data_IF_848846609860
#
_entry.id   IF_848846609860
#
_cell.length_a   1.000
_cell.length_b   1.000
_cell.length_c   1.000
_cell.angle_alpha   90.00
_cell.angle_beta   90.00
_cell.angle_gamma   90.00
#
_symmetry.space_group_name_H-M   'P 1'
#
loop_
_entity.id
_entity.type
_entity.pdbx_description
1 polymer ?
#
# COMPACT_ATOMS: atom_id res chain seq x y z
N UNK A 1 10.44 36.12 17.14
CA UNK A 1 9.39 35.30 16.67
C UNK A 1 9.14 34.08 18.04
N UNK A 2 7.80 33.54 18.07
CA UNK A 2 7.17 32.90 19.03
C UNK A 2 7.86 31.59 18.82
N UNK A 3 8.95 31.09 20.16
CA UNK A 3 9.07 29.14 20.45
C UNK A 3 8.15 28.98 20.21
N UNK A 4 7.87 27.67 19.23
CA UNK A 4 7.14 26.55 19.25
C UNK A 4 7.50 25.82 20.58
N UNK A 5 6.37 25.21 21.20
CA UNK A 5 5.89 24.83 22.48
C UNK A 5 6.55 23.42 22.45
N UNK A 6 7.63 22.91 22.90
CA UNK A 6 7.76 21.40 22.26
C UNK A 6 7.04 20.41 23.32
N UNK A 7 6.64 21.48 24.21
CA UNK A 7 5.39 20.55 25.37
C UNK A 7 4.10 19.75 24.40
N UNK A 8 3.74 20.65 23.73
CA UNK A 8 2.77 20.27 22.79
C UNK A 8 2.41 19.14 22.16
N UNK A 9 3.78 19.29 21.61
CA UNK A 9 3.98 17.82 20.62
C UNK A 9 4.85 16.84 21.15
N UNK A 10 4.96 16.56 22.29
CA UNK A 10 5.18 15.69 23.32
C UNK A 10 3.74 14.93 23.62
N UNK A 11 3.14 15.57 24.15
CA UNK A 11 1.78 15.71 24.76
C UNK A 11 0.70 14.59 23.17
N UNK A 12 1.27 15.27 22.42
CA UNK A 12 0.43 14.99 20.62
C UNK A 12 0.92 12.98 20.84
N UNK A 13 2.23 13.32 20.25
CA UNK A 13 3.20 12.10 20.21
C UNK A 13 2.69 11.00 21.43
N UNK A 14 2.54 11.12 22.85
CA UNK A 14 2.09 10.68 23.52
C UNK A 14 0.68 10.07 23.48
N UNK A 15 -0.25 10.93 22.93
CA UNK A 15 -1.80 10.62 22.88
C UNK A 15 -1.91 9.53 21.87
N UNK A 16 -0.93 9.69 20.69
CA UNK A 16 -1.03 8.76 19.55
C UNK A 16 -0.41 7.52 19.96
N UNK A 17 0.54 7.45 20.52
CA UNK A 17 0.82 6.28 21.14
C UNK A 17 0.24 5.43 21.86
N UNK A 18 -0.78 6.31 22.95
CA UNK A 18 -1.48 5.95 24.27
C UNK A 18 -2.43 5.31 23.17
N UNK A 19 -3.33 5.68 22.05
CA UNK A 19 -4.15 5.25 21.34
C UNK A 19 -4.27 4.13 20.71
N UNK A 20 -3.05 3.88 20.27
CA UNK A 20 -2.37 2.55 19.67
C UNK A 20 -1.89 1.60 20.02
N UNK A 21 -1.57 1.98 22.00
CA UNK A 21 -1.78 0.63 23.10
C UNK A 21 -2.61 0.43 23.37
N UNK A 22 -3.99 1.02 23.53
CA UNK A 22 -5.02 0.95 24.10
C UNK A 22 -6.05 -0.25 23.35
N UNK A 23 -5.20 -0.03 21.54
CA UNK A 23 -5.81 -0.66 20.55
C UNK A 23 -5.39 -2.77 21.32
N UNK A 24 -4.28 -2.10 21.23
CA UNK A 24 -3.04 -3.79 21.89
C UNK A 24 -4.02 -4.61 22.95
N UNK A 25 -4.44 -3.60 24.18
CA UNK A 25 -5.25 -3.74 25.52
C UNK A 25 -6.60 -4.09 25.19
N UNK A 26 -7.25 -4.15 24.37
CA UNK A 26 -8.57 -4.73 23.88
C UNK A 26 -8.34 -5.94 23.05
N UNK A 27 -7.26 -6.33 22.70
CA UNK A 27 -7.52 -7.43 21.35
C UNK A 27 -6.97 -8.69 22.49
N UNK A 28 -6.68 -8.70 23.75
CA UNK A 28 -6.33 -9.75 24.54
C UNK A 28 -8.04 -10.42 24.64
N UNK A 29 -8.33 -11.71 24.40
CA UNK A 29 -9.35 -12.56 24.77
C UNK A 29 -9.30 -12.94 26.06
N UNK A 30 -10.73 -12.68 26.44
CA UNK A 30 -11.37 -13.25 28.33
C UNK A 30 -10.97 -14.50 27.95
N UNK A 31 -10.18 -15.29 28.97
CA UNK A 31 -10.22 -16.78 29.30
C UNK A 31 -11.54 -17.46 28.95
N UNK A 32 -11.13 -18.18 28.34
CA UNK A 32 -11.88 -19.27 27.63
C UNK A 32 -12.49 -20.59 29.05
N UNK A 33 -14.10 -20.97 29.22
CA UNK A 33 -14.31 -21.81 30.14
C UNK A 33 -14.00 -23.20 29.49
N UNK A 34 -13.38 -23.92 29.96
CA UNK A 34 -13.28 -25.21 30.26
C UNK A 34 -14.61 -25.37 29.88
N UNK A 35 -14.87 -26.77 29.29
CA UNK A 35 -15.88 -27.60 28.66
C UNK A 35 -15.60 -29.08 27.90
N UNK A 36 -15.32 -30.18 28.91
CA UNK A 36 -14.97 -31.15 28.44
C UNK A 36 -16.31 -31.86 28.40
N UNK A 37 -16.63 -32.58 27.04
CA UNK A 37 -17.52 -33.58 26.68
C UNK A 37 -16.95 -34.35 25.98
N UNK A 38 -16.62 -35.24 25.44
CA UNK A 38 -16.17 -36.24 24.60
C UNK A 38 -17.49 -36.68 23.75
N UNK A 39 -18.11 -36.47 22.37
CA UNK A 39 -19.02 -37.18 21.85
C UNK A 39 -18.04 -37.95 20.83
N UNK A 40 -18.54 -39.28 20.67
CA UNK A 40 -17.75 -39.60 19.61
C UNK A 40 -18.54 -39.96 18.32
N UNK A 41 -17.40 -39.46 16.82
CA UNK A 41 -18.49 -39.04 15.14
C UNK A 41 -19.22 -40.60 14.95
N UNK A 42 -20.43 -40.43 14.75
CA UNK A 42 -21.22 -41.04 14.40
C UNK A 42 -20.53 -41.65 12.60
N UNK A 43 -20.17 -42.74 12.14
CA UNK A 43 -18.87 -42.23 10.79
C UNK A 43 -20.71 -42.20 9.47
N UNK A 44 -20.82 -41.08 9.14
CA UNK A 44 -21.81 -40.71 8.35
C UNK A 44 -20.62 -41.04 7.07
N UNK A 45 -21.76 -41.64 6.05
CA UNK A 45 -21.21 -41.85 4.82
C UNK A 45 -20.80 -40.71 3.87
N UNK A 46 -18.98 -40.50 3.51
CA UNK A 46 -18.19 -39.61 3.17
C UNK A 46 -19.35 -39.06 1.51
N UNK A 47 -19.37 -37.50 2.24
CA UNK A 47 -20.08 -36.44 0.87
C UNK A 47 -18.96 -36.97 -0.02
N UNK A 48 -19.84 -36.73 -1.24
CA UNK A 48 -18.64 -36.38 -2.53
C UNK A 48 -17.97 -35.28 -2.46
N UNK A 49 -16.52 -35.59 -2.72
CA UNK A 49 -15.40 -34.39 -1.72
C UNK A 49 -16.08 -32.79 -2.33
N UNK A 50 -16.31 -32.15 -1.96
CA UNK A 50 -16.94 -31.17 -2.19
C UNK A 50 -15.74 -30.11 -2.73
N UNK A 51 -16.30 -29.65 -3.96
CA UNK A 51 -15.44 -28.81 -4.63
C UNK A 51 -14.45 -27.83 -3.74
N UNK A 52 -13.48 -28.11 -3.75
CA UNK A 52 -12.63 -26.90 -3.21
C UNK A 52 -12.52 -25.48 -3.35
N UNK A 53 -12.66 -24.66 -2.52
CA UNK A 53 -12.66 -23.11 -2.88
C UNK A 53 -13.94 -22.71 -2.49
N UNK A 54 -13.97 -21.74 -2.49
CA UNK A 54 -15.28 -20.83 -2.04
C UNK A 54 -15.55 -19.45 -3.28
N UNK A 55 -16.50 -19.12 -3.10
CA UNK A 55 -17.09 -17.70 -4.17
C UNK A 55 -16.56 -16.74 -3.39
N UNK A 56 -15.61 -15.91 -4.46
CA UNK A 56 -15.22 -14.47 -3.98
C UNK A 56 -15.97 -13.52 -4.09
N UNK A 57 -15.88 -12.08 -3.74
CA UNK A 57 -16.61 -11.18 -3.95
C UNK A 57 -15.73 -10.39 -5.23
N UNK A 58 -16.61 -10.64 -6.35
CA UNK A 58 -15.69 -9.60 -7.61
C UNK A 58 -15.98 -8.21 -7.53
N UNK A 59 -16.69 -7.51 -6.62
CA UNK A 59 -16.94 -5.94 -6.73
C UNK A 59 -15.99 -5.95 -5.41
N UNK A 60 -15.29 -6.48 -4.58
CA UNK A 60 -14.36 -6.14 -3.89
C UNK A 60 -12.96 -6.40 -4.30
N UNK A 61 -12.63 -7.31 -5.23
CA UNK A 61 -11.41 -7.72 -5.48
C UNK A 61 -11.52 -8.19 -6.84
N UNK A 62 -12.56 -8.21 -7.67
CA UNK A 62 -12.33 -8.53 -9.06
C UNK A 62 -11.78 -8.11 -9.92
N UNK A 63 -11.51 -8.82 -11.36
CA UNK A 63 -10.57 -8.77 -12.02
C UNK A 63 -10.18 -7.12 -12.34
N UNK A 64 -11.35 -6.90 -12.81
CA UNK A 64 -11.20 -5.46 -12.81
C UNK A 64 -10.50 -4.25 -12.04
N UNK A 65 -10.65 -4.35 -10.51
CA UNK A 65 -10.47 -3.87 -9.93
C UNK A 65 -8.41 -4.21 -9.90
N UNK A 66 -8.03 -5.60 -9.57
CA UNK A 66 -6.97 -5.91 -9.89
C UNK A 66 -5.79 -5.52 -11.06
N UNK A 67 -6.48 -5.75 -11.75
CA UNK A 67 -5.59 -4.64 -13.15
C UNK A 67 -5.86 -3.68 -13.30
N UNK A 68 -6.65 -2.57 -12.76
CA UNK A 68 -7.04 -1.25 -12.76
C UNK A 68 -5.56 -0.99 -11.69
N UNK A 69 -5.33 -1.56 -10.39
CA UNK A 69 -4.40 -1.14 -9.76
C UNK A 69 -3.08 -1.35 -10.07
N UNK A 70 -3.24 -2.92 -11.13
CA UNK A 70 -1.34 -3.38 -11.41
C UNK A 70 -1.20 -1.88 -12.51
N UNK A 71 -2.24 -1.59 -13.42
CA UNK A 71 -2.01 -0.87 -14.59
C UNK A 71 -1.41 0.40 -14.18
N UNK A 72 -2.12 0.90 -12.85
CA UNK A 72 -2.10 2.34 -12.37
C UNK A 72 -0.69 2.58 -11.50
N UNK A 73 -0.24 1.59 -10.88
CA UNK A 73 0.64 1.36 -10.16
C UNK A 73 2.09 1.14 -11.30
N UNK A 74 2.07 -0.15 -12.48
CA UNK A 74 2.89 0.15 -13.49
C UNK A 74 3.06 1.86 -14.21
N UNK A 75 1.56 2.31 -14.37
CA UNK A 75 2.00 3.96 -14.83
C UNK A 75 2.55 4.78 -13.91
N UNK A 76 2.66 4.57 -12.57
CA UNK A 76 3.91 5.34 -11.52
C UNK A 76 5.02 5.15 -11.94
N UNK A 77 5.18 4.11 -11.46
CA UNK A 77 6.34 3.40 -12.00
C UNK A 77 7.57 3.81 -13.10
N UNK A 78 6.85 3.76 -14.59
CA UNK A 78 6.88 4.22 -15.65
C UNK A 78 7.16 6.05 -15.88
N UNK A 79 6.61 6.58 -15.24
CA UNK A 79 6.56 8.52 -14.83
C UNK A 79 8.02 8.42 -14.10
N UNK A 80 7.66 7.56 -13.16
CA UNK A 80 9.11 7.92 -12.31
C UNK A 80 10.28 7.22 -12.76
N UNK A 81 10.28 6.11 -13.46
CA UNK A 81 11.43 5.45 -13.59
C UNK A 81 11.78 6.11 -15.32
N UNK A 82 11.34 6.90 -16.13
CA UNK A 82 11.60 7.52 -17.71
C UNK A 82 12.51 8.85 -17.09
N UNK A 83 12.13 9.67 -15.86
CA UNK A 83 11.92 10.75 -15.43
C UNK A 83 12.31 11.85 -16.93
N UNK A 84 11.66 11.71 -17.90
CA UNK A 84 11.19 12.51 -19.09
C UNK A 84 9.72 13.04 -18.90
N UNK A 85 8.88 12.42 -18.17
CA UNK A 85 7.75 13.52 -17.73
C UNK A 85 7.89 14.72 -16.52
N UNK A 86 7.12 15.73 -16.66
CA UNK A 86 6.78 16.59 -15.82
C UNK A 86 6.46 16.54 -14.46
N UNK A 87 7.00 16.80 -13.16
CA UNK A 87 6.77 16.75 -11.89
C UNK A 87 5.09 16.70 -11.51
N UNK A 88 4.47 17.44 -12.28
CA UNK A 88 3.07 17.74 -12.21
C UNK A 88 2.05 16.49 -12.75
N UNK A 89 2.37 15.64 -13.92
CA UNK A 89 2.16 14.23 -14.02
C UNK A 89 2.67 13.30 -12.74
N UNK A 90 3.73 13.43 -11.69
CA UNK A 90 4.01 12.24 -11.26
C UNK A 90 2.99 12.15 -9.74
N UNK A 91 3.00 14.05 -9.72
CA UNK A 91 1.77 14.15 -8.61
C UNK A 91 0.67 13.74 -8.69
N UNK A 92 0.45 14.22 -9.63
CA UNK A 92 -1.45 13.67 -10.46
C UNK A 92 -1.56 12.16 -10.21
N UNK A 93 -0.36 11.18 -10.52
CA UNK A 93 -0.25 9.55 -10.40
C UNK A 93 -0.35 9.45 -8.78
N UNK A 94 0.13 10.24 -8.32
CA UNK A 94 0.20 10.03 -7.05
C UNK A 94 -0.85 10.33 -6.29
N UNK A 95 -1.41 11.10 -7.06
CA UNK A 95 -3.06 11.84 -5.97
C UNK A 95 -4.41 9.86 -6.72
N UNK A 96 -4.12 9.91 -7.86
CA UNK A 96 -4.96 8.58 -8.41
C UNK A 96 -4.60 7.55 -7.86
N UNK A 97 -3.37 6.84 -7.40
CA UNK A 97 -3.01 5.77 -6.20
C UNK A 97 -3.55 6.10 -5.22
N UNK A 98 -3.67 7.27 -4.13
CA UNK A 98 -4.39 7.41 -3.30
C UNK A 98 -5.75 7.15 -2.90
N UNK A 99 -6.55 7.60 -4.32
CA UNK A 99 -7.64 7.38 -4.33
C UNK A 99 -8.03 5.96 -4.40
N UNK A 100 -7.34 5.38 -5.37
CA UNK A 100 -7.32 3.93 -5.31
C UNK A 100 -7.24 2.94 -3.78
N UNK A 101 -6.56 3.45 -3.24
CA UNK A 101 -5.65 2.76 -1.86
C UNK A 101 -6.98 3.35 -0.74
N UNK A 102 -7.21 4.42 -1.05
CA UNK A 102 -8.36 4.96 -0.14
C UNK A 102 -9.88 3.84 -0.06
N UNK A 103 -10.32 3.47 -1.22
CA UNK A 103 -11.38 2.87 -1.84
C UNK A 103 -11.25 1.67 -1.78
N UNK A 104 -10.01 0.94 -1.86
CA UNK A 104 -9.50 -0.54 -1.61
C UNK A 104 -9.88 -0.81 0.07
N UNK A 105 -9.37 0.12 0.87
CA UNK A 105 -9.15 0.07 1.85
C UNK A 105 -10.39 0.56 2.73
N UNK A 106 -11.14 1.38 2.11
CA UNK A 106 -12.75 1.45 2.44
C UNK A 106 -13.66 0.53 2.40
N UNK A 107 -13.41 -0.05 1.04
CA UNK A 107 -14.50 -1.39 0.90
C UNK A 107 -14.13 -2.37 1.99
N UNK A 108 -12.46 -2.64 2.26
CA UNK A 108 -12.10 -3.92 2.96
C UNK A 108 -12.64 -3.50 4.36
N UNK A 109 -12.74 -2.27 5.06
CA UNK A 109 -13.33 -1.60 6.16
C UNK A 109 -15.14 -2.00 6.46
N UNK A 110 -15.44 -2.07 4.99
CA UNK A 110 -17.05 -2.27 5.08
C UNK A 110 -17.35 -3.72 4.96
N UNK A 111 -16.78 -4.28 4.10
CA UNK A 111 -16.94 -5.86 3.95
C UNK A 111 -16.48 -6.29 5.54
N UNK A 112 -15.93 -5.90 6.26
CA UNK A 112 -15.19 -6.45 7.25
C UNK A 112 -16.69 -6.12 8.11
N UNK A 113 -17.28 -4.83 8.27
CA UNK A 113 -18.18 -4.47 8.88
C UNK A 113 -19.17 -4.99 9.10
N UNK A 114 -19.60 -5.62 7.62
CA UNK A 114 -20.86 -5.82 6.99
C UNK A 114 -20.72 -7.53 7.36
N UNK A 115 -19.72 -8.07 6.91
CA UNK A 115 -19.75 -9.92 7.09
C UNK A 115 -19.43 -10.47 7.89
N UNK A 116 -18.12 -9.51 8.84
CA UNK A 116 -18.00 -10.10 10.01
C UNK A 116 -18.64 -9.83 11.32
N UNK A 117 -19.92 -9.73 10.79
CA UNK A 117 -20.75 -9.98 12.72
C UNK A 117 -21.37 -11.03 12.78
N UNK A 118 -21.97 -11.75 11.03
CA UNK A 118 -22.58 -13.14 10.38
C UNK A 118 -22.05 -14.21 9.99
N UNK A 119 -21.53 -14.84 10.89
CA UNK A 119 -20.69 -16.07 10.24
C UNK A 119 -22.03 -16.83 9.05
N UNK A 120 -23.54 -16.20 9.52
CA UNK A 120 -24.48 -17.12 8.88
C UNK A 120 -25.09 -16.25 7.26
N UNK A 121 -24.79 -15.17 6.91
CA UNK A 121 -24.93 -14.13 6.44
C UNK A 121 -23.77 -13.90 5.31
N UNK A 122 -23.18 -14.76 4.58
CA UNK A 122 -22.18 -14.43 3.86
C UNK A 122 -20.63 -14.54 4.67
N UNK A 123 -19.76 -16.10 4.66
CA UNK A 123 -19.02 -16.55 5.24
C UNK A 123 -17.61 -15.24 4.61
N UNK A 124 -17.04 -15.12 5.40
CA UNK A 124 -15.72 -13.75 4.85
C UNK A 124 -14.73 -14.31 5.00
N UNK A 125 -13.76 -14.73 4.26
CA UNK A 125 -12.52 -15.84 4.34
C UNK A 125 -11.29 -15.21 4.65
N UNK A 126 -10.76 -15.45 4.99
CA UNK A 126 -9.69 -14.86 5.61
C UNK A 126 -8.45 -14.54 4.47
N UNK A 127 -8.26 -15.62 3.71
CA UNK A 127 -7.99 -15.09 2.24
C UNK A 127 -8.51 -13.85 1.58
N UNK A 128 -9.82 -13.40 1.27
CA UNK A 128 -10.06 -12.88 0.54
C UNK A 128 -9.59 -11.23 1.56
N UNK A 129 -9.34 -11.28 2.66
CA UNK A 129 -9.51 -9.82 3.37
C UNK A 129 -7.27 -10.14 3.02
N UNK A 130 -7.16 -11.00 2.84
CA UNK A 130 -5.43 -11.25 2.76
C UNK A 130 -5.15 -10.06 1.11
N UNK A 131 -5.70 -10.55 0.40
CA UNK A 131 -5.87 -10.52 -0.99
C UNK A 131 -5.89 -8.88 -0.90
N UNK A 132 -7.20 -8.20 -0.26
CA UNK A 132 -7.09 -6.84 -0.03
C UNK A 132 -5.91 -6.09 0.26
N UNK A 133 -5.68 -6.66 1.41
CA UNK A 133 -4.36 -6.06 1.94
C UNK A 133 -3.09 -5.86 1.10
N UNK A 134 -2.94 -7.04 0.24
CA UNK A 134 -1.77 -7.17 -0.58
C UNK A 134 -2.22 -5.78 -1.51
N UNK A 135 -3.55 -5.43 -1.86
CA UNK A 135 -4.28 -4.74 -2.72
C UNK A 135 -4.12 -3.35 -2.29
N UNK A 136 -3.98 -3.06 -0.95
CA UNK A 136 -3.71 -1.87 -0.35
C UNK A 136 -2.09 -1.48 -0.32
N UNK A 137 -1.43 -2.40 -0.19
CA UNK A 137 0.05 -2.40 0.50
C UNK A 137 0.99 -1.73 -1.12
N UNK A 138 0.36 -1.60 -2.26
CA UNK A 138 1.23 -1.73 -3.48
C UNK A 138 1.56 -0.59 -3.49
N UNK A 139 0.71 0.65 -3.19
CA UNK A 139 0.64 2.24 -3.26
C UNK A 139 1.88 2.37 -2.44
N UNK A 140 1.98 2.24 -0.93
CA UNK A 140 2.82 2.32 -0.10
C UNK A 140 4.62 2.99 -0.58
N UNK A 141 4.66 2.27 -1.62
CA UNK A 141 6.28 2.29 -2.25
C UNK A 141 6.78 2.65 -2.83
N UNK A 142 6.14 4.05 -2.98
CA UNK A 142 6.80 5.32 -3.98
C UNK A 142 6.95 6.38 -3.97
N UNK A 143 8.35 5.85 -3.43
CA UNK A 143 8.98 6.99 -2.93
C UNK A 143 9.49 8.65 -4.51
N UNK A 144 9.11 9.38 -4.05
CA UNK A 144 9.35 10.53 -4.94
C UNK A 144 10.67 11.72 -4.54
N UNK A 145 11.72 12.20 -5.09
CA UNK A 145 12.61 13.10 -4.64
C UNK A 145 12.47 14.45 -4.76
N UNK A 146 10.88 14.98 -4.99
CA UNK A 146 10.85 16.02 -5.59
C UNK A 146 10.54 17.07 -4.95
N UNK A 147 11.10 18.26 -4.35
CA UNK A 147 10.66 19.54 -4.12
C UNK A 147 9.30 19.72 -3.40
N UNK A 148 9.23 19.78 -2.46
CA UNK A 148 7.59 19.45 -1.86
C UNK A 148 7.13 20.77 -1.83
N UNK A 149 5.55 21.04 -2.79
CA UNK A 149 5.45 22.35 -2.88
C UNK A 149 4.09 22.04 -1.63
N UNK A 150 3.86 23.24 -0.70
CA UNK A 150 2.88 23.18 0.38
C UNK A 150 1.33 22.23 0.45
N UNK A 151 0.98 22.45 -0.88
CA UNK A 151 -0.17 21.30 -0.98
C UNK A 151 0.02 19.91 -1.48
N UNK A 152 1.26 19.27 -1.05
CA UNK A 152 1.86 18.03 -1.35
C UNK A 152 1.75 17.65 0.15
N UNK A 153 2.36 18.30 0.81
CA UNK A 153 2.33 18.05 2.40
C UNK A 153 1.04 17.57 3.03
N UNK A 154 -0.06 18.16 2.49
CA UNK A 154 -1.24 17.98 3.06
C UNK A 154 -1.50 16.08 2.53
N UNK A 155 -1.21 15.98 1.27
CA UNK A 155 -1.21 14.37 0.92
C UNK A 155 -0.76 13.55 1.33
N UNK A 156 0.37 13.59 2.05
CA UNK A 156 1.52 13.12 2.80
C UNK A 156 0.62 12.65 4.14
N UNK A 157 0.57 13.55 4.72
CA UNK A 157 -0.20 13.52 5.99
C UNK A 157 -1.22 12.83 5.74
N UNK A 158 -1.88 12.63 4.63
CA UNK A 158 -3.11 11.98 5.25
C UNK A 158 -3.15 10.55 3.90
N UNK A 159 -1.71 10.23 3.54
CA UNK A 159 -1.13 8.78 2.80
C UNK A 159 -0.76 8.37 4.06
N UNK A 160 -0.03 9.13 5.03
CA UNK A 160 0.60 8.63 6.17
C UNK A 160 -0.07 8.22 7.32
N UNK A 161 -1.43 8.75 7.09
CA UNK A 161 -2.48 8.59 7.91
C UNK A 161 -3.22 7.29 7.41
N UNK A 162 -3.45 7.20 6.02
CA UNK A 162 -4.03 5.79 5.96
C UNK A 162 -2.65 4.68 6.11
N UNK A 163 -1.40 4.74 6.00
CA UNK A 163 -0.65 3.50 6.49
C UNK A 163 -0.55 3.09 7.62
N UNK A 164 -0.98 4.21 8.62
CA UNK A 164 -0.93 3.77 9.97
C UNK A 164 -2.46 3.27 10.41
N UNK A 165 -3.25 3.67 9.77
CA UNK A 165 -4.95 2.43 9.20
C UNK A 165 -4.65 1.22 9.10
N UNK A 166 -3.90 1.30 7.88
CA UNK A 166 -3.79 0.00 7.04
C UNK A 166 -3.37 -1.07 8.33
N UNK A 167 -2.00 -0.39 9.01
CA UNK A 167 -0.86 -1.15 9.76
C UNK A 167 -1.82 -1.92 10.69
N UNK A 168 -2.57 -0.32 11.45
CA UNK A 168 -3.32 -1.01 12.78
C UNK A 168 -4.67 -2.39 12.32
N UNK A 169 -5.03 -1.85 11.00
CA UNK A 169 -6.17 -2.63 11.11
C UNK A 169 -5.58 -3.86 10.71
N UNK A 170 -4.34 -4.21 10.24
CA UNK A 170 -3.47 -5.69 10.06
C UNK A 170 -3.03 -5.91 11.33
N UNK A 171 -2.50 -5.43 11.93
CA UNK A 171 -2.19 -5.89 13.34
C UNK A 171 -3.37 -6.34 13.80
N UNK A 172 -4.68 -6.07 14.00
CA UNK A 172 -5.77 -6.30 14.75
C UNK A 172 -6.57 -7.67 13.65
N UNK A 173 -6.46 -7.73 12.27
CA UNK A 173 -6.73 -8.87 11.64
C UNK A 173 -6.05 -9.67 12.21
N UNK A 174 -4.84 -9.88 11.88
CA UNK A 174 -4.07 -10.91 12.31
C UNK A 174 -3.78 -11.72 14.00
N UNK A 175 -3.63 -10.76 14.45
CA UNK A 175 -4.10 -10.88 15.63
C UNK A 175 -5.59 -11.81 16.43
N UNK A 176 -6.15 -11.09 15.96
CA UNK A 176 -7.88 -11.10 16.84
C UNK A 176 -8.42 -11.64 15.90
N UNK A 177 -8.92 -11.35 14.65
CA UNK A 177 -10.22 -11.91 13.52
C UNK A 177 -9.07 -12.87 12.67
N UNK A 178 -8.71 -13.05 12.21
CA UNK A 178 -7.68 -14.53 11.50
C UNK A 178 -8.41 -15.78 12.21
N UNK A 179 -8.60 -16.33 13.36
CA UNK A 179 -8.72 -17.25 13.58
C UNK A 179 -10.59 -17.06 13.93
N UNK A 180 -11.37 -16.11 13.74
CA UNK A 180 -13.00 -15.93 13.67
C UNK A 180 -13.16 -16.51 12.74
N UNK A 181 -12.46 -16.23 11.21
CA UNK A 181 -13.05 -15.96 9.89
C UNK A 181 -13.07 -17.62 9.51
N UNK A 182 -14.12 -17.95 8.73
CA UNK A 182 -14.35 -19.03 7.90
C UNK A 182 -13.00 -19.77 7.22
N UNK A 183 -12.43 -20.77 7.44
CA UNK A 183 -11.30 -21.20 6.58
C UNK A 183 -11.92 -22.55 6.64
N UNK A 184 -11.84 -23.42 5.31
CA UNK A 184 -12.03 -24.69 4.72
C UNK A 184 -10.48 -24.94 4.72
N UNK A 185 -10.20 -26.75 4.60
CA UNK A 185 -9.56 -27.08 4.80
C UNK A 185 -8.09 -26.72 3.62
N UNK A 186 -8.79 -26.36 2.60
CA UNK A 186 -7.94 -25.80 1.16
C UNK A 186 -8.22 -24.56 1.18
N UNK A 187 -8.70 -23.15 1.75
CA UNK A 187 -8.41 -22.40 1.70
C UNK A 187 -7.51 -21.92 2.30
N UNK A 188 -6.47 -21.72 3.07
CA UNK A 188 -5.62 -21.19 3.54
C UNK A 188 -4.15 -20.81 3.50
N UNK A 189 -4.30 -20.43 2.08
CA UNK A 189 -3.11 -20.78 1.48
C UNK A 189 -2.36 -18.98 1.19
N UNK A 190 -1.33 -18.83 1.84
CA UNK A 190 -0.70 -17.35 1.35
C UNK A 190 0.20 -17.86 0.45
N UNK A 191 0.95 -16.46 -0.38
CA UNK A 191 2.34 -16.61 -1.00
C UNK A 191 3.12 -15.57 0.11
N UNK A 192 4.38 -16.34 0.02
CA UNK A 192 5.68 -16.34 0.41
C UNK A 192 6.74 -16.82 -0.58
N UNK A 193 6.84 -16.12 -1.63
CA UNK A 193 7.38 -16.77 -3.05
C UNK A 193 7.43 -18.13 -3.38
N UNK A 194 6.71 -19.02 -1.74
CA UNK A 194 5.90 -20.50 -1.91
C UNK A 194 4.94 -20.50 -1.32
N UNK A 195 4.28 -21.60 -1.15
CA UNK A 195 2.55 -21.95 -1.20
C UNK A 195 2.92 -22.17 0.40
N UNK A 196 2.25 -21.18 1.08
CA UNK A 196 2.76 -21.33 2.23
C UNK A 196 1.09 -21.07 3.04
N UNK A 197 1.24 -22.11 4.33
CA UNK A 197 0.07 -22.27 4.95
C UNK A 197 -0.09 -20.94 6.14
N UNK A 198 -1.07 -20.41 5.86
CA UNK A 198 -1.56 -18.79 6.73
C UNK A 198 -1.53 -18.72 8.20
N UNK A 199 -2.16 -20.33 8.45
CA UNK A 199 -2.15 -19.68 9.99
C UNK A 199 -0.99 -20.43 11.08
N UNK A 200 0.00 -20.93 10.29
CA UNK A 200 1.28 -21.82 10.74
C UNK A 200 2.39 -20.61 11.18
N UNK A 201 3.84 -20.94 10.63
CA UNK A 201 4.61 -20.38 10.70
C UNK A 201 4.39 -18.41 10.56
N UNK A 202 4.20 -18.81 9.01
CA UNK A 202 3.52 -17.26 8.30
C UNK A 202 2.72 -16.24 9.50
N UNK A 203 1.56 -17.14 9.64
CA UNK A 203 1.17 -15.88 11.25
C UNK A 203 2.19 -15.36 11.87
N UNK A 204 2.77 -16.25 12.36
CA UNK A 204 3.90 -15.69 13.60
C UNK A 204 5.28 -14.61 13.06
N UNK A 205 5.29 -14.99 12.04
CA UNK A 205 6.05 -14.23 10.97
C UNK A 205 5.32 -12.73 11.03
N UNK A 206 4.41 -12.76 10.30
CA UNK A 206 3.51 -11.50 10.44
C UNK A 206 3.24 -10.77 11.36
N UNK A 207 3.01 -11.27 12.59
CA UNK A 207 2.79 -10.61 14.12
C UNK A 207 3.98 -10.14 14.35
N UNK A 208 4.76 -10.91 14.63
CA UNK A 208 6.45 -10.09 14.59
C UNK A 208 6.91 -9.10 13.43
N UNK A 209 6.88 -9.05 12.01
CA UNK A 209 7.47 -8.25 11.59
C UNK A 209 5.90 -6.63 11.78
N UNK A 210 5.19 -7.01 11.43
CA UNK A 210 3.61 -6.09 11.35
C UNK A 210 3.96 -4.81 13.05
N UNK A 211 4.99 -5.23 14.19
CA UNK A 211 5.01 -4.38 15.41
C UNK A 211 6.46 -3.54 14.73
N UNK A 212 7.23 -3.42 14.21
CA UNK A 212 8.15 -2.38 14.01
C UNK A 212 7.62 -1.97 12.50
N UNK A 213 6.96 -2.36 11.66
CA UNK A 213 6.57 -1.63 10.62
C UNK A 213 5.24 -0.61 10.89
N UNK A 214 4.70 -0.79 11.99
CA UNK A 214 3.62 0.05 12.73
C UNK A 214 4.18 1.23 13.39
N UNK A 215 5.30 0.64 14.03
CA UNK A 215 6.00 1.55 14.84
C UNK A 215 6.21 2.97 13.86
N UNK A 216 7.07 2.19 13.09
CA UNK A 216 7.80 2.52 11.83
C UNK A 216 6.81 4.08 11.07
N UNK A 217 5.77 3.55 10.91
CA UNK A 217 4.61 4.28 9.82
C UNK A 217 4.52 5.52 10.89
N UNK A 218 3.95 4.73 11.88
CA UNK A 218 3.34 5.88 13.05
C UNK A 218 4.68 7.31 13.22
N UNK A 219 5.83 6.69 13.69
CA UNK A 219 6.92 7.61 13.90
C UNK A 219 7.03 8.43 12.38
N UNK A 220 6.85 8.20 11.52
CA UNK A 220 6.94 8.90 9.57
C UNK A 220 5.76 9.72 9.65
N UNK A 221 4.40 9.26 10.31
CA UNK A 221 3.36 10.05 10.34
C UNK A 221 3.57 11.55 11.52
N UNK A 222 4.18 11.18 12.70
CA UNK A 222 4.15 12.09 13.78
C UNK A 222 5.97 13.36 12.75
N UNK A 223 7.01 12.42 12.03
CA UNK A 223 7.76 13.20 11.54
C UNK A 223 7.28 14.53 10.59
N UNK A 224 6.30 14.06 9.92
CA UNK A 224 5.54 14.40 8.47
C UNK A 224 4.89 15.57 9.12
N UNK A 225 4.31 15.62 10.44
CA UNK A 225 3.37 16.56 11.15
C UNK A 225 4.47 17.32 11.70
N UNK A 226 5.62 17.16 12.21
CA UNK A 226 6.42 17.98 12.51
C UNK A 226 7.27 19.04 11.60
N UNK A 227 7.19 18.48 10.47
CA UNK A 227 7.77 18.76 9.39
C UNK A 227 6.99 20.24 8.92
N UNK A 228 5.52 19.59 9.03
CA UNK A 228 5.05 20.53 8.52
C UNK A 228 4.86 22.24 9.41
N UNK A 229 4.51 22.11 10.26
CA UNK A 229 4.83 23.21 11.59
C UNK A 229 6.11 23.54 11.57
N UNK A 230 7.52 22.99 10.95
CA UNK A 230 8.74 23.68 11.43
C UNK A 230 9.25 23.71 10.19
N UNK A 231 9.67 24.94 9.06
CA UNK A 231 9.70 25.10 8.23
C UNK A 231 11.76 24.37 8.01
N UNK A 232 12.12 25.39 8.96
CA UNK A 232 13.90 24.61 8.80
C UNK A 232 13.82 23.28 8.59
N UNK A 233 12.71 22.46 9.36
CA UNK A 233 13.36 20.89 9.26
C UNK A 233 12.86 20.10 7.88
N UNK A 234 11.41 21.16 7.39
CA UNK A 234 11.18 20.88 5.70
C UNK A 234 12.50 20.99 5.29
N UNK A 235 13.44 21.88 5.03
CA UNK A 235 14.41 22.20 4.05
C UNK A 235 15.86 21.04 4.31
N UNK A 236 15.95 20.74 5.44
CA UNK A 236 17.14 19.31 5.38
C UNK A 236 16.76 18.26 5.50
N UNK A 237 15.48 18.29 5.44
CA UNK A 237 15.02 16.30 4.86
C UNK A 237 14.72 16.50 3.56
N UNK A 238 14.12 17.57 2.82
CA UNK A 238 14.18 18.14 1.43
C UNK A 238 15.58 17.61 0.70
N UNK A 239 16.71 18.34 1.23
CA UNK A 239 18.11 17.71 0.72
C UNK A 239 18.72 16.79 1.23
N UNK A 240 18.25 16.11 2.20
CA UNK A 240 18.93 14.16 2.31
C UNK A 240 18.26 13.75 1.37
N UNK A 241 16.81 14.02 1.28
CA UNK A 241 15.90 12.87 0.11
C UNK A 241 16.76 12.90 -0.92
N UNK A 242 16.94 14.02 -1.76
CA UNK A 242 17.41 14.31 -2.97
C UNK A 242 18.78 13.97 -2.43
N UNK A 243 19.72 14.16 -2.28
CA UNK A 243 20.89 13.40 -1.91
C UNK A 243 21.23 12.02 -1.85
N UNK A 244 20.22 11.12 -1.00
CA UNK A 244 20.19 10.19 -1.44
C UNK A 244 19.34 9.02 -2.42
N UNK A 245 18.55 10.22 -3.22
CA UNK A 245 17.78 9.95 -4.40
C UNK A 245 19.05 9.75 -5.29
N UNK A 246 19.97 10.67 -5.45
CA UNK A 246 21.17 10.75 -6.58
C UNK A 246 22.53 9.00 -5.97
N UNK A 247 22.61 8.90 -4.57
CA UNK A 247 23.72 7.68 -4.40
C UNK A 247 23.04 6.24 -5.05
N UNK A 248 21.93 6.17 -4.91
CA UNK A 248 21.11 4.74 -4.99
C UNK A 248 19.94 4.86 -6.20
N UNK A 249 20.78 5.50 -7.41
CA UNK A 249 19.41 5.16 -9.04
C UNK A 249 19.01 4.20 -9.19
N UNK A 250 19.89 3.28 -9.49
CA UNK A 250 19.47 1.51 -9.62
C UNK A 250 17.94 1.12 -8.33
N UNK A 251 18.69 1.26 -6.79
CA UNK A 251 17.69 0.80 -5.94
C UNK A 251 16.04 1.47 -6.12
N UNK A 252 15.91 3.06 -6.86
CA UNK A 252 14.92 3.57 -6.42
C UNK A 252 14.03 3.03 -8.07
N UNK A 253 14.22 1.81 -8.86
CA UNK A 253 14.00 1.12 -10.22
C UNK A 253 13.75 -0.38 -10.14
N UNK A 254 14.44 -0.97 -9.52
CA UNK A 254 14.32 -2.07 -9.18
C UNK A 254 13.17 -2.19 -7.59
N UNK A 255 13.66 -1.38 -6.67
CA UNK A 255 12.66 -1.83 -5.22
C UNK A 255 10.87 -1.85 -5.77
N UNK A 256 10.27 -0.51 -6.62
CA UNK A 256 9.46 -1.07 -6.84
C UNK A 256 8.47 -1.65 -8.01
N UNK A 257 9.89 -2.35 -9.15
CA UNK A 257 8.96 -3.25 -9.73
C UNK A 257 9.24 -4.33 -9.44
N UNK A 258 9.94 -5.06 -8.05
CA UNK A 258 10.01 -5.95 -7.28
C UNK A 258 8.98 -5.90 -6.30
N UNK A 259 8.27 -4.67 -5.78
CA UNK A 259 7.32 -4.87 -5.10
C UNK A 259 5.69 -4.88 -6.01
N UNK A 260 5.89 -4.50 -7.13
CA UNK A 260 4.59 -4.34 -8.06
C UNK A 260 4.88 -6.05 -8.10
N UNK A 261 5.90 -6.62 -8.99
CA UNK A 261 5.34 -7.99 -9.32
C UNK A 261 5.26 -8.78 -7.82
N UNK A 262 5.97 -8.87 -6.85
CA UNK A 262 5.51 -9.26 -5.71
C UNK A 262 3.97 -9.51 -5.47
N UNK A 263 3.39 -8.14 -5.17
CA UNK A 263 2.64 -7.57 -4.97
C UNK A 263 1.22 -8.74 -5.99
N UNK A 264 1.44 -8.71 -7.54
CA UNK A 264 0.69 -9.63 -8.46
C UNK A 264 1.08 -10.63 -8.08
N UNK A 265 2.18 -11.52 -7.64
CA UNK A 265 2.01 -12.61 -7.24
C UNK A 265 1.82 -13.46 -6.25
N UNK A 266 1.59 -12.57 -5.11
CA UNK A 266 1.29 -12.73 -3.98
C UNK A 266 -1.07 -12.27 -4.20
N UNK A 267 -1.42 -11.69 -4.97
CA UNK A 267 -2.74 -11.41 -5.12
C UNK A 267 -3.06 -12.63 -6.24
N UNK A 268 -2.85 -13.00 -7.27
CA UNK A 268 -3.15 -14.30 -8.00
C UNK A 268 -3.00 -15.19 -7.33
N UNK A 269 -1.30 -15.94 -6.90
CA UNK A 269 -1.66 -17.05 -6.23
C UNK A 269 -2.33 -17.25 -4.98
N UNK A 270 -3.18 -16.58 -4.23
CA UNK A 270 -3.35 -16.51 -3.05
C UNK A 270 -4.52 -16.97 -3.62
N UNK A 271 -5.17 -16.09 -5.01
CA UNK A 271 -6.65 -16.35 -5.62
C UNK A 271 -6.78 -17.85 -6.26
N UNK A 272 -5.58 -18.10 -6.68
CA UNK A 272 -5.04 -19.62 -7.41
C UNK A 272 -5.30 -21.06 -6.42
N UNK A 273 -4.33 -20.45 -5.35
CA UNK A 273 -4.30 -21.69 -4.31
C UNK A 273 -5.57 -21.92 -3.35
N UNK A 274 -6.54 -21.10 -3.30
CA UNK A 274 -7.50 -21.04 -2.23
C UNK A 274 -8.67 -21.52 -3.02
N UNK A 275 -8.30 -21.52 -4.53
CA UNK A 275 -9.63 -21.76 -5.60
C UNK A 275 -11.11 -20.87 -5.54
N UNK A 276 -10.64 -19.46 -5.10
CA UNK A 276 -11.49 -18.72 -5.18
C UNK A 276 -12.55 -18.34 -6.97
N UNK A 277 -13.51 -18.50 -6.66
CA UNK A 277 -14.03 -18.56 -7.62
C UNK A 277 -14.80 -17.43 -7.92
N UNK A 278 -15.28 -16.60 -9.60
CA UNK A 278 -16.27 -15.75 -9.36
C UNK A 278 -15.55 -14.40 -9.43
N UNK A 279 -14.14 -14.36 -9.21
CA UNK A 279 -13.37 -13.29 -8.81
C UNK A 279 -12.99 -13.01 -10.90
N UNK A 280 -12.69 -13.85 -11.29
CA UNK A 280 -12.12 -13.68 -12.78
C UNK A 280 -12.95 -12.86 -13.91
N UNK A 281 -14.01 -12.32 -13.93
CA UNK A 281 -14.91 -11.77 -14.85
C UNK A 281 -15.31 -10.23 -14.48
N UNK A 282 -15.04 -9.31 -15.34
CA UNK A 282 -15.76 -8.18 -15.47
C UNK A 282 -17.31 -7.91 -15.72
N UNK A 283 -17.59 -8.26 -15.05
CA UNK A 283 -19.03 -8.30 -14.65
C UNK A 283 -19.79 -6.86 -14.05
N UNK A 284 -19.12 -6.66 -12.67
CA UNK A 284 -19.78 -5.40 -12.35
C UNK A 284 -18.72 -4.36 -12.51
N UNK A 285 -20.35 -2.81 -12.35
CA UNK A 285 -19.53 -1.41 -12.79
C UNK A 285 -18.93 -0.97 -11.50
N UNK A 286 -18.36 -1.87 -10.28
CA UNK A 286 -17.46 -1.42 -9.65
C UNK A 286 -16.16 -1.54 -9.56
N UNK A 287 -15.81 -2.84 -10.68
CA UNK A 287 -14.92 -2.95 -11.15
C UNK A 287 -14.68 -2.38 -12.54
N UNK A 288 -15.59 -2.02 -13.16
CA UNK A 288 -15.09 -0.88 -14.61
C UNK A 288 -14.19 -0.03 -13.86
N UNK A 289 -15.31 1.21 -13.16
CA UNK A 289 -14.71 2.43 -12.91
C UNK A 289 -12.42 2.06 -12.44
N UNK A 290 -12.37 1.21 -12.02
CA UNK A 290 -10.88 1.49 -11.21
C UNK A 290 -10.02 1.12 -13.03
N UNK A 291 -11.03 0.24 -13.68
CA UNK A 291 -9.93 -0.39 -14.94
C UNK A 291 -10.09 0.54 -15.88
N UNK A 292 -11.10 1.59 -15.80
CA UNK A 292 -11.58 2.35 -17.16
C UNK A 292 -10.11 3.55 -16.60
N UNK A 293 -10.44 4.03 -15.48
CA UNK A 293 -9.63 5.30 -14.27
C UNK A 293 -7.80 4.92 -15.41
N UNK A 294 -7.64 3.75 -14.60
CA UNK A 294 -6.19 3.06 -14.96
C UNK A 294 -5.93 3.33 -16.40
N UNK A 295 -6.78 2.85 -17.28
CA UNK A 295 -6.13 2.82 -18.40
C UNK A 295 -6.19 3.93 -19.16
N UNK A 296 -7.03 4.46 -19.06
CA UNK A 296 -7.18 6.13 -19.65
C UNK A 296 -5.71 7.10 -18.92
N UNK A 297 -5.60 6.60 -17.49
CA UNK A 297 -4.25 7.43 -17.25
C UNK A 297 -3.06 6.72 -18.23
N UNK A 298 -2.69 5.54 -17.76
CA UNK A 298 -1.71 4.83 -18.75
C UNK A 298 -1.88 5.06 -20.29
N UNK A 299 -2.72 5.40 -20.88
CA UNK A 299 -2.67 6.06 -22.13
C UNK A 299 -2.07 7.59 -22.39
N UNK A 300 -2.46 8.15 -21.35
CA UNK A 300 -2.62 9.30 -21.04
C UNK A 300 -0.83 9.44 -21.06
N UNK A 301 -0.40 8.91 -20.37
CA UNK A 301 1.35 8.69 -19.84
C UNK A 301 1.97 8.36 -20.81
N UNK A 302 1.44 7.40 -22.03
CA UNK A 302 2.36 6.56 -23.03
C UNK A 302 2.04 8.04 -23.85
N UNK A 303 0.82 8.58 -24.12
CA UNK A 303 1.19 9.73 -25.16
C UNK A 303 2.29 10.94 -24.95
N UNK A 304 1.95 11.39 -23.82
CA UNK A 304 3.16 12.23 -23.23
C UNK A 304 4.69 11.79 -23.12
N UNK A 305 4.78 10.75 -22.83
CA UNK A 305 6.23 10.21 -23.09
C UNK A 305 6.19 9.87 -24.52
N UNK A 306 5.59 9.81 -25.58
CA UNK A 306 5.71 9.72 -26.98
C UNK A 306 6.37 10.88 -27.58
N UNK A 307 5.20 11.73 -27.34
CA UNK A 307 5.59 12.54 -27.57
C UNK A 307 6.38 13.74 -27.39
N UNK A 308 7.44 13.53 -26.14
CA UNK A 308 8.64 14.02 -25.46
C UNK A 308 9.81 13.57 -26.24
N UNK A 309 9.60 12.34 -26.29
CA UNK A 309 10.53 11.34 -26.98
C UNK A 309 10.82 11.78 -28.16
N UNK A 310 10.17 12.00 -29.24
CA UNK A 310 10.01 12.77 -30.55
C UNK A 310 10.47 14.55 -30.89
N UNK A 311 10.45 15.22 -29.10
CA UNK A 311 10.77 16.77 -29.29
C UNK A 311 12.28 16.58 -28.83
N UNK A 312 12.59 15.15 -28.11
CA UNK A 312 13.78 15.40 -28.08
C UNK A 312 14.98 15.11 -28.76
N UNK A 313 14.39 13.99 -30.20
CA UNK A 313 15.04 13.83 -31.46
C UNK A 313 14.93 14.95 -32.28
N UNK A 314 14.26 16.31 -32.20
CA UNK A 314 14.31 17.00 -33.07
C UNK A 314 15.08 18.29 -32.64
N UNK A 315 15.59 18.58 -31.48
CA UNK A 315 16.66 19.54 -31.50
C UNK A 315 17.91 18.58 -31.58
N UNK A 316 18.91 19.02 -32.22
CA UNK A 316 20.46 18.41 -32.04
C UNK A 316 21.16 18.85 -30.99
N UNK A 317 22.12 18.89 -30.77
CA UNK A 317 22.84 19.50 -29.80
C UNK A 317 23.13 20.97 -30.23
N UNK A 318 23.10 21.88 -29.84
CA UNK A 318 23.87 23.22 -29.89
C UNK A 318 24.62 23.47 -29.37
N UNK A 319 25.74 22.79 -29.89
CA UNK A 319 27.35 23.40 -29.32
C UNK A 319 27.19 24.87 -29.24
N UNK A 320 27.20 25.28 -28.43
CA UNK A 320 27.66 26.39 -27.63
C UNK A 320 28.87 27.04 -27.11
N UNK A 321 29.66 27.29 -27.96
CA UNK A 321 30.97 28.10 -27.40
C UNK A 321 31.20 28.76 -26.22
N UNK A 322 31.80 27.91 -25.52
CA UNK A 322 31.89 28.31 -24.03
C UNK A 322 33.11 29.84 -24.35
N UNK A 323 32.46 31.01 -24.33
CA UNK A 323 32.87 32.41 -24.32
C UNK A 323 33.95 32.18 -23.20
N UNK A 324 35.02 32.28 -23.71
CA UNK A 324 36.26 32.64 -22.78
C UNK A 324 36.15 34.12 -22.27
N UNK A 325 34.99 34.45 -20.87
CA UNK A 325 35.34 35.59 -20.45
C UNK A 325 36.47 36.18 -19.37
N UNK A 326 37.41 36.62 -20.10
CA UNK A 326 38.96 37.43 -19.62
C UNK A 326 38.60 37.56 -18.04
N UNK A 327 39.25 37.52 -17.15
CA UNK A 327 40.21 37.79 -16.60
C UNK A 327 39.69 40.15 -16.21
N UNK A 328 39.34 39.96 -15.22
CA UNK A 328 39.64 41.59 -14.51
C UNK A 328 40.20 41.22 -12.86
N UNK A 329 41.12 41.58 -12.47
CA UNK A 329 41.96 41.54 -11.66
C UNK A 329 41.68 42.96 -10.57
N UNK A 330 41.02 43.33 -9.97
CA UNK A 330 40.78 44.70 -9.05
C UNK A 330 41.81 44.29 -7.60
N UNK A 331 42.89 44.87 -7.85
CA UNK A 331 43.67 45.53 -6.33
C UNK A 331 42.91 46.48 -5.47
N UNK A 332 42.65 45.90 -4.61
CA UNK A 332 41.94 47.46 -3.84
C UNK A 332 43.58 47.33 -2.51
N UNK A 333 44.15 48.37 -2.45
CA UNK A 333 45.01 49.09 -1.19
C UNK A 333 44.41 49.39 -0.23
#
# INVERSE_FOLDING_TARGET
>A
MPRANLSSLSLLLAYLFLLSTLGIARALPPPSPSSSSFVLPQRRADPDPQPCGFDGDDNTYGLGIRLGLYIQWLSTMLCNFLGLVKPEEAKSMKGINLCFQVSVFGGLLYVTATRGRTQEAGQLYAAEIWVMLCLCLGGVLTVSPEPRERAYIVHDVFQQGLNVAMASYTLWFIYTRMDQMAHSSCSRYSFFYTKVDMYHWFRLFWKISMIPATISVTFCLGWCLVRTFTPGMRRLSDDAELAWGQSHPLLWVISPSFALGSTIASTELIIRWNHIHNVNSIGGTGQLIPLIVACLTFIRLAYKLFTQMRSNKATPPTNTPSLMTSTSLHLTI
#
